data_IF_957093209848
#
_entry.id   IF_957093209848
#
_cell.length_a   1.000
_cell.length_b   1.000
_cell.length_c   1.000
_cell.angle_alpha   90.00
_cell.angle_beta   90.00
_cell.angle_gamma   90.00
#
_symmetry.space_group_name_H-M   'P 1'
#
loop_
_entity.id
_entity.type
_entity.pdbx_description
1 polymer ?
#
# COMPACT_ATOMS: atom_id res chain seq x y z
N UNK A 1 -74.01 -17.90 -51.06
CA UNK A 1 -74.52 -17.39 -49.78
C UNK A 1 -73.53 -18.11 -48.99
N UNK A 2 -73.08 -16.83 -47.89
CA UNK A 2 -72.02 -16.34 -47.45
C UNK A 2 -71.75 -16.78 -46.30
N UNK A 3 -70.73 -17.28 -45.77
CA UNK A 3 -70.06 -17.22 -44.32
C UNK A 3 -68.70 -17.08 -43.93
N UNK A 4 -67.65 -16.10 -43.98
CA UNK A 4 -67.87 -15.29 -42.80
C UNK A 4 -66.31 -16.06 -42.70
N UNK A 5 -65.25 -14.99 -42.72
CA UNK A 5 -63.67 -14.89 -42.39
C UNK A 5 -63.96 -15.08 -40.68
N UNK A 6 -62.60 -15.85 -40.23
CA UNK A 6 -62.72 -15.70 -38.82
C UNK A 6 -60.88 -15.37 -38.48
N UNK A 7 -60.11 -14.43 -38.71
CA UNK A 7 -58.96 -13.94 -37.98
C UNK A 7 -58.43 -14.66 -36.86
N UNK A 8 -57.98 -15.87 -37.08
CA UNK A 8 -57.12 -15.71 -35.58
C UNK A 8 -55.62 -15.20 -35.81
N UNK A 9 -55.64 -13.92 -35.36
CA UNK A 9 -54.63 -13.33 -34.69
C UNK A 9 -53.57 -14.67 -33.85
N UNK A 10 -52.49 -14.90 -34.80
CA UNK A 10 -51.24 -15.54 -34.02
C UNK A 10 -50.51 -14.62 -33.07
N UNK A 11 -50.50 -14.26 -32.00
CA UNK A 11 -49.75 -13.84 -31.20
C UNK A 11 -48.37 -13.95 -31.03
N UNK A 12 -47.71 -13.01 -31.55
CA UNK A 12 -46.58 -12.55 -32.06
C UNK A 12 -45.58 -12.42 -30.56
N UNK A 13 -46.12 -11.79 -29.76
CA UNK A 13 -45.82 -12.52 -28.57
C UNK A 13 -45.01 -13.53 -27.72
N UNK A 14 -45.79 -14.37 -27.79
CA UNK A 14 -45.21 -15.58 -27.63
C UNK A 14 -43.99 -16.22 -27.78
N UNK A 15 -43.36 -16.13 -28.82
CA UNK A 15 -42.28 -16.13 -30.04
C UNK A 15 -41.03 -15.75 -29.35
N UNK A 16 -41.37 -14.36 -29.26
CA UNK A 16 -40.37 -13.31 -28.96
C UNK A 16 -39.69 -13.50 -27.00
N UNK A 17 -40.76 -13.97 -26.05
CA UNK A 17 -40.70 -14.47 -24.63
C UNK A 17 -39.39 -15.76 -24.85
N UNK A 18 -40.41 -16.98 -25.48
CA UNK A 18 -39.23 -18.04 -26.01
C UNK A 18 -37.81 -17.66 -26.71
N UNK A 19 -37.57 -17.06 -27.51
CA UNK A 19 -35.93 -16.68 -27.50
C UNK A 19 -35.53 -16.33 -26.72
N UNK A 20 -36.29 -14.61 -26.01
CA UNK A 20 -35.27 -13.94 -24.75
C UNK A 20 -34.62 -14.70 -24.23
N UNK A 21 -35.77 -16.16 -23.55
CA UNK A 21 -35.57 -16.91 -22.48
C UNK A 21 -34.68 -17.98 -22.54
N UNK A 22 -34.56 -18.40 -23.89
CA UNK A 22 -33.63 -19.50 -23.97
C UNK A 22 -31.76 -18.88 -24.22
N UNK A 23 -31.52 -17.64 -24.81
CA UNK A 23 -30.81 -16.71 -24.96
C UNK A 23 -30.06 -16.26 -23.38
N UNK A 24 -31.16 -15.72 -22.34
CA UNK A 24 -30.60 -15.50 -21.35
C UNK A 24 -30.34 -16.97 -20.45
N UNK A 25 -30.85 -18.15 -20.73
CA UNK A 25 -30.25 -19.12 -19.82
C UNK A 25 -29.14 -19.46 -20.12
N UNK A 26 -28.84 -19.56 -21.82
CA UNK A 26 -27.58 -19.87 -22.66
C UNK A 26 -26.54 -18.68 -21.48
N UNK A 27 -26.94 -18.00 -21.83
CA UNK A 27 -25.85 -16.45 -21.38
C UNK A 27 -25.63 -16.63 -20.03
N UNK A 28 -26.52 -17.10 -19.46
CA UNK A 28 -26.26 -17.55 -17.37
C UNK A 28 -25.63 -18.67 -17.03
N UNK A 29 -25.80 -19.89 -18.34
CA UNK A 29 -25.21 -20.92 -18.00
C UNK A 29 -23.19 -20.86 -18.81
N UNK A 30 -23.13 -19.64 -19.73
CA UNK A 30 -22.35 -19.69 -20.03
C UNK A 30 -20.61 -18.77 -19.19
N UNK A 31 -22.38 -18.18 -18.54
CA UNK A 31 -21.73 -16.68 -17.43
C UNK A 31 -20.69 -17.91 -16.19
N UNK A 32 -21.94 -18.77 -15.62
CA UNK A 32 -21.07 -19.84 -14.56
C UNK A 32 -20.44 -20.98 -15.48
N UNK A 33 -20.03 -21.13 -16.43
CA UNK A 33 -19.01 -21.80 -16.79
C UNK A 33 -17.76 -21.53 -17.11
N UNK A 34 -18.17 -19.97 -17.14
CA UNK A 34 -16.71 -18.71 -17.47
C UNK A 34 -16.39 -18.38 -16.35
N UNK A 35 -17.42 -18.44 -14.90
CA UNK A 35 -16.90 -18.07 -13.86
C UNK A 35 -16.06 -19.29 -13.10
N UNK A 36 -16.73 -20.28 -13.25
CA UNK A 36 -16.48 -21.99 -12.66
C UNK A 36 -14.75 -21.73 -13.29
N UNK A 37 -14.61 -21.93 -14.68
CA UNK A 37 -13.30 -21.70 -15.46
C UNK A 37 -12.35 -20.44 -14.46
N UNK A 38 -12.84 -19.80 -14.00
CA UNK A 38 -11.95 -18.57 -13.62
C UNK A 38 -11.85 -18.64 -12.23
N UNK A 39 -12.48 -19.68 -11.15
CA UNK A 39 -11.73 -20.10 -10.02
C UNK A 39 -10.80 -21.47 -10.60
N UNK A 40 -11.03 -22.01 -11.73
CA UNK A 40 -10.49 -23.12 -11.72
C UNK A 40 -8.54 -23.05 -11.89
N UNK A 41 -8.86 -21.81 -13.05
CA UNK A 41 -8.07 -21.19 -13.62
C UNK A 41 -6.85 -20.05 -12.58
N UNK A 42 -7.23 -19.93 -11.53
CA UNK A 42 -6.78 -19.11 -10.24
C UNK A 42 -5.29 -20.08 -10.01
N UNK A 43 -4.18 -19.02 -10.19
CA UNK A 43 -3.06 -19.53 -10.51
C UNK A 43 -2.36 -20.52 -9.20
N UNK A 44 -2.11 -21.84 -9.10
CA UNK A 44 -1.59 -23.03 -9.21
C UNK A 44 -0.73 -22.50 -7.79
N UNK A 45 -0.88 -22.22 -6.80
CA UNK A 45 0.25 -21.97 -5.78
C UNK A 45 1.17 -23.02 -5.82
N UNK A 46 2.09 -23.15 -5.85
CA UNK A 46 2.92 -24.27 -5.85
C UNK A 46 4.11 -24.30 -4.63
N UNK A 47 2.92 -24.90 -3.98
CA UNK A 47 3.99 -25.19 -2.49
C UNK A 47 5.10 -26.05 -1.89
N UNK A 48 6.05 -26.11 -3.24
CA UNK A 48 7.13 -26.74 -3.07
C UNK A 48 7.81 -25.70 -3.08
N UNK A 49 8.02 -24.79 -3.38
CA UNK A 49 9.19 -23.59 -2.99
C UNK A 49 8.81 -22.50 -2.13
N UNK A 50 8.79 -23.27 -0.78
CA UNK A 50 8.33 -22.88 0.60
C UNK A 50 9.24 -20.96 1.10
N UNK A 51 8.99 -20.63 1.27
CA UNK A 51 8.65 -18.87 1.19
C UNK A 51 9.40 -18.46 -0.15
N UNK A 52 9.66 -17.43 -0.28
CA UNK A 52 10.53 -16.38 -1.42
C UNK A 52 11.73 -16.01 -0.58
N UNK A 53 13.12 -15.20 -1.05
CA UNK A 53 14.02 -14.71 -0.28
C UNK A 53 13.29 -13.39 0.46
N UNK A 54 12.42 -12.57 -0.49
CA UNK A 54 11.66 -11.60 0.07
C UNK A 54 11.07 -11.95 1.80
N UNK A 55 10.13 -13.09 1.48
CA UNK A 55 9.30 -13.17 3.11
C UNK A 55 10.54 -14.06 4.00
N UNK A 56 11.61 -14.72 3.41
CA UNK A 56 12.55 -14.88 4.84
C UNK A 56 13.19 -13.50 5.05
N UNK A 57 13.37 -13.21 4.27
CA UNK A 57 14.07 -11.60 5.00
C UNK A 57 13.02 -10.70 5.57
N UNK A 58 11.65 -10.75 5.01
CA UNK A 58 10.79 -10.12 6.21
C UNK A 58 10.41 -10.99 7.13
N UNK A 59 10.50 -11.61 7.12
CA UNK A 59 10.43 -12.62 8.68
C UNK A 59 11.54 -12.58 9.16
N UNK A 60 12.73 -12.57 9.08
CA UNK A 60 13.94 -12.25 10.01
C UNK A 60 13.68 -10.83 10.21
N UNK A 61 13.28 -9.93 9.96
CA UNK A 61 13.35 -8.32 9.91
C UNK A 61 12.46 -8.30 11.04
N UNK A 62 10.86 -8.36 10.82
CA UNK A 62 10.56 -8.34 12.07
C UNK A 62 10.46 -9.21 13.15
N UNK A 63 11.49 -10.27 12.89
CA UNK A 63 11.06 -10.78 13.99
C UNK A 63 12.32 -10.49 15.53
N UNK A 64 13.39 -9.84 14.36
CA UNK A 64 14.36 -9.19 15.16
C UNK A 64 14.02 -8.16 15.54
N UNK A 65 13.34 -7.20 15.28
CA UNK A 65 12.82 -5.93 15.33
C UNK A 65 11.90 -5.99 16.55
N UNK A 66 11.30 -7.54 16.72
CA UNK A 66 10.64 -7.85 18.22
C UNK A 66 11.53 -7.90 19.30
N UNK A 67 12.82 -8.35 19.28
CA UNK A 67 13.75 -9.13 19.99
C UNK A 67 14.31 -7.98 20.82
N UNK A 68 15.09 -7.10 19.60
CA UNK A 68 16.06 -6.19 20.04
C UNK A 68 14.82 -4.83 21.03
N UNK A 69 13.49 -4.87 20.94
CA UNK A 69 12.13 -3.71 21.32
C UNK A 69 11.45 -4.30 22.46
N UNK A 70 11.30 -5.54 22.09
CA UNK A 70 10.45 -6.43 23.49
C UNK A 70 11.06 -7.29 24.10
N UNK A 71 11.67 -8.37 23.14
CA UNK A 71 12.61 -9.40 24.07
C UNK A 71 12.49 -10.57 22.81
N UNK A 72 13.08 -11.96 23.62
CA UNK A 72 12.90 -12.97 22.70
C UNK A 72 11.91 -13.60 23.44
N UNK A 73 10.34 -13.59 22.99
CA UNK A 73 8.96 -14.50 22.80
C UNK A 73 9.57 -16.00 23.12
N UNK A 74 8.91 -16.72 24.49
CA UNK A 74 9.51 -18.14 24.72
C UNK A 74 8.67 -18.95 23.87
N UNK A 75 7.19 -18.64 23.68
CA UNK A 75 5.96 -19.52 23.22
C UNK A 75 6.11 -18.85 21.59
N UNK A 76 7.01 -18.05 20.72
CA UNK A 76 6.97 -17.77 19.57
C UNK A 76 6.66 -16.47 19.27
N UNK A 77 6.37 -16.16 18.21
CA UNK A 77 6.13 -14.66 17.64
C UNK A 77 5.07 -14.80 16.87
N UNK A 78 3.54 -14.74 17.79
CA UNK A 78 1.98 -14.38 17.55
C UNK A 78 1.65 -13.19 17.03
N UNK A 79 0.33 -12.92 16.50
CA UNK A 79 -0.23 -11.98 16.33
C UNK A 79 -0.59 -10.46 17.46
N UNK A 80 -0.43 -11.05 19.01
CA UNK A 80 -0.60 -9.76 19.56
C UNK A 80 0.91 -9.63 19.97
N UNK A 81 2.22 -10.16 19.69
CA UNK A 81 3.56 -9.43 19.82
C UNK A 81 3.53 -8.64 18.75
N UNK A 82 3.33 -9.28 17.65
CA UNK A 82 3.09 -8.11 16.61
C UNK A 82 2.67 -6.80 16.82
N UNK A 83 1.63 -7.03 16.66
CA UNK A 83 0.34 -6.17 17.15
C UNK A 83 1.01 -4.80 17.60
N UNK A 84 1.66 -4.99 19.18
CA UNK A 84 2.00 -4.55 20.12
C UNK A 84 3.73 -3.35 19.59
N UNK A 85 4.28 -4.55 18.86
CA UNK A 85 5.81 -4.19 18.45
C UNK A 85 5.22 -3.39 17.08
N UNK A 86 4.68 -2.72 15.91
CA UNK A 86 4.57 -2.58 14.96
C UNK A 86 3.13 -1.62 15.33
N UNK A 87 2.75 -0.48 15.16
CA UNK A 87 2.11 0.27 15.26
C UNK A 87 1.46 0.72 14.12
N UNK A 88 1.91 0.08 12.87
CA UNK A 88 1.42 0.17 11.41
C UNK A 88 0.83 -1.44 10.99
N UNK A 89 1.07 -1.93 11.75
CA UNK A 89 0.02 -3.29 11.69
C UNK A 89 -1.05 -3.06 12.25
N UNK A 90 -2.57 -4.28 11.22
CA UNK A 90 -3.51 -4.18 11.72
C UNK A 90 -4.36 -5.65 12.23
N UNK A 91 -5.11 -5.35 13.00
CA UNK A 91 -5.77 -7.25 13.01
C UNK A 91 -6.31 -8.01 11.67
N UNK A 92 -6.45 -6.79 10.87
CA UNK A 92 -6.97 -6.83 9.46
C UNK A 92 -6.00 -7.54 8.65
N UNK A 93 -4.35 -7.50 8.83
CA UNK A 93 -3.45 -8.32 8.32
C UNK A 93 -2.62 -9.70 8.75
N UNK A 94 -3.91 -9.99 9.94
CA UNK A 94 -3.58 -11.79 10.58
C UNK A 94 -4.57 -12.46 9.78
N UNK A 95 -5.78 -11.43 8.66
CA UNK A 95 -6.86 -12.79 8.20
C UNK A 95 -6.48 -13.70 7.45
N UNK A 96 -6.05 -14.77 7.73
CA UNK A 96 -5.93 -16.32 7.55
C UNK A 96 -4.60 -16.99 7.62
N UNK A 97 -3.87 -16.16 8.52
CA UNK A 97 -2.73 -16.47 8.87
C UNK A 97 -2.00 -17.66 9.67
N UNK A 98 -1.76 -18.49 9.15
CA UNK A 98 -1.36 -19.63 9.59
C UNK A 98 -0.52 -19.84 11.24
N UNK A 99 -0.49 -20.62 12.19
CA UNK A 99 0.11 -20.58 13.34
C UNK A 99 -0.04 -22.05 13.09
N UNK A 100 1.41 -22.54 14.09
CA UNK A 100 1.60 -24.05 14.40
C UNK A 100 0.18 -25.23 14.54
N UNK A 101 -0.82 -24.61 15.70
CA UNK A 101 -1.63 -24.99 15.81
C UNK A 101 -3.20 -24.67 15.48
N UNK A 102 -3.56 -23.80 14.61
CA UNK A 102 -4.54 -23.25 14.14
C UNK A 102 -4.65 -22.29 12.73
N UNK A 103 -5.26 -20.66 12.62
CA UNK A 103 -5.15 -19.80 11.95
C UNK A 103 -5.65 -18.43 12.81
N UNK A 104 -5.24 -17.65 12.45
CA UNK A 104 -6.11 -16.56 12.66
C UNK A 104 -6.75 -16.15 11.59
N UNK A 105 -8.31 -16.02 12.34
CA UNK A 105 -9.37 -15.15 11.70
C UNK A 105 -10.29 -13.72 12.00
N UNK A 106 -9.98 -12.81 10.56
CA UNK A 106 -10.48 -11.91 11.45
C UNK A 106 -11.92 -11.02 10.90
N UNK A 107 -12.96 -11.37 11.57
CA UNK A 107 -14.25 -10.89 11.28
C UNK A 107 -15.03 -10.00 11.72
N UNK A 108 -15.54 -9.08 11.26
CA UNK A 108 -16.56 -8.18 11.82
C UNK A 108 -14.97 -7.28 13.14
N UNK A 109 -14.66 -6.65 12.35
CA UNK A 109 -13.69 -5.71 13.28
C UNK A 109 -12.73 -6.69 14.08
N UNK A 110 -12.68 -7.94 14.48
CA UNK A 110 -12.09 -8.75 15.82
C UNK A 110 -11.37 -9.78 14.25
N UNK A 111 -10.21 -9.61 15.55
CA UNK A 111 -9.16 -10.83 15.29
C UNK A 111 -9.37 -12.23 15.84
N UNK A 112 -9.53 -13.35 15.71
CA UNK A 112 -9.64 -14.20 16.74
C UNK A 112 -8.42 -15.59 16.14
N UNK A 113 -8.39 -16.50 16.75
CA UNK A 113 -7.41 -17.61 16.74
C UNK A 113 -8.16 -18.96 16.60
N UNK A 114 -8.40 -19.63 16.18
CA UNK A 114 -9.15 -20.47 15.92
C UNK A 114 -8.17 -22.07 15.43
N UNK A 115 -8.23 -22.59 16.56
CA UNK A 115 -7.58 -23.84 16.03
C UNK A 115 -7.91 -24.85 15.26
N UNK A 116 -6.89 -25.63 14.82
CA UNK A 116 -7.50 -26.72 13.61
C UNK A 116 -6.82 -27.87 13.95
N UNK A 117 -5.73 -28.04 14.94
CA UNK A 117 -5.46 -29.39 15.29
C UNK A 117 -6.00 -29.39 16.80
N UNK A 118 -6.76 -30.99 16.91
CA UNK A 118 -6.65 -31.54 18.02
C UNK A 118 -6.32 -31.64 19.51
N UNK A 119 -5.11 -32.23 18.86
CA UNK A 119 -3.63 -32.51 19.76
C UNK A 119 -2.57 -32.76 19.02
N UNK A 120 -1.52 -32.79 20.02
CA UNK A 120 -1.69 -32.31 21.05
C UNK A 120 -1.54 -30.53 21.04
N UNK A 121 -1.96 -29.94 22.57
CA UNK A 121 -2.45 -28.43 22.55
C UNK A 121 -0.20 -28.07 23.32
N UNK A 122 0.06 -27.23 22.28
CA UNK A 122 1.25 -26.68 23.11
C UNK A 122 1.12 -25.20 23.49
N UNK A 123 1.90 -24.79 24.44
CA UNK A 123 1.97 -23.45 24.70
C UNK A 123 2.19 -22.03 23.63
N UNK A 124 2.76 -22.67 22.42
CA UNK A 124 2.85 -21.90 21.25
C UNK A 124 1.64 -22.50 20.23
N UNK A 125 0.59 -22.52 20.24
CA UNK A 125 -0.34 -23.12 19.31
C UNK A 125 -1.11 -21.70 18.09
N UNK A 126 -0.15 -20.64 18.87
CA UNK A 126 -1.15 -19.19 17.90
C UNK A 126 -0.06 -18.36 17.59
N UNK A 127 1.37 -19.33 17.85
CA UNK A 127 2.73 -18.47 17.14
C UNK A 127 2.61 -19.13 15.25
N UNK A 128 3.08 -17.87 15.27
CA UNK A 128 2.58 -17.59 13.24
C UNK A 128 3.68 -18.86 13.17
N UNK A 129 3.41 -19.53 11.65
CA UNK A 129 4.09 -20.49 11.31
C UNK A 129 5.07 -19.68 9.96
N UNK A 130 5.79 -20.51 9.33
CA UNK A 130 6.44 -20.23 8.30
C UNK A 130 5.94 -19.71 6.77
N UNK A 131 4.73 -20.40 6.75
CA UNK A 131 3.75 -19.90 5.96
C UNK A 131 2.52 -19.09 6.30
N UNK A 132 2.66 -18.66 7.49
CA UNK A 132 1.61 -17.55 8.20
C UNK A 132 2.57 -16.78 7.69
N UNK A 133 4.03 -16.40 8.24
CA UNK A 133 4.81 -15.02 8.33
C UNK A 133 4.48 -14.77 6.12
N UNK A 134 4.20 -15.58 5.55
CA UNK A 134 4.04 -15.63 4.08
C UNK A 134 2.59 -15.04 3.66
N UNK A 135 1.89 -15.86 4.59
CA UNK A 135 0.30 -14.79 3.93
C UNK A 135 0.39 -13.23 5.11
N UNK A 136 1.56 -13.37 6.33
CA UNK A 136 1.19 -11.60 6.50
C UNK A 136 1.89 -10.91 5.86
N UNK A 137 3.09 -10.93 5.27
CA UNK A 137 3.88 -10.38 4.21
C UNK A 137 2.89 -10.29 2.95
N UNK A 138 2.42 -10.84 2.44
CA UNK A 138 1.44 -10.57 1.09
C UNK A 138 0.40 -9.89 1.56
N UNK A 139 -0.66 -10.24 3.09
CA UNK A 139 -1.45 -8.76 3.26
C UNK A 139 -0.84 -7.78 3.47
N UNK A 140 -0.16 -7.51 4.33
CA UNK A 140 0.65 -6.00 4.42
C UNK A 140 1.16 -5.48 3.77
N UNK A 141 1.69 -6.21 2.45
CA UNK A 141 2.34 -5.93 1.15
C UNK A 141 0.50 -5.33 0.62
N UNK A 142 -0.19 -6.17 0.15
CA UNK A 142 -1.59 -5.86 -0.66
C UNK A 142 -2.35 -4.79 0.24
N UNK A 143 -2.18 -3.90 1.30
CA UNK A 143 -2.72 -2.61 2.05
C UNK A 143 -1.55 -1.77 1.47
N UNK A 144 -0.51 -1.86 1.79
CA UNK A 144 0.66 -0.85 2.16
C UNK A 144 1.08 -0.66 0.41
N UNK A 145 1.02 -1.91 -0.47
CA UNK A 145 1.42 -1.44 -1.47
C UNK A 145 2.22 -2.64 -2.17
N UNK A 146 1.98 -3.28 -3.17
CA UNK A 146 2.45 -4.52 -3.74
C UNK A 146 3.35 -4.42 -4.32
N UNK A 147 4.72 -3.59 -4.69
CA UNK A 147 5.50 -2.63 -5.52
C UNK A 147 6.35 -2.62 -4.55
N UNK A 148 6.56 -2.52 -3.54
CA UNK A 148 7.55 -1.97 -2.52
C UNK A 148 7.99 -3.44 -2.29
N UNK A 149 9.47 -2.90 -1.93
CA UNK A 149 10.50 -3.60 -1.38
C UNK A 149 10.13 -4.00 -0.23
N UNK A 150 10.81 -4.87 0.70
CA UNK A 150 10.68 -5.65 2.05
C UNK A 150 11.24 -4.43 3.04
N UNK A 151 12.08 -3.46 2.66
CA UNK A 151 12.26 -2.49 3.26
C UNK A 151 11.27 -1.19 3.60
N UNK A 152 10.57 -1.14 2.83
CA UNK A 152 9.66 -0.08 2.32
C UNK A 152 8.68 -0.78 3.78
N UNK A 153 8.06 -2.37 3.17
CA UNK A 153 6.97 -2.71 4.00
C UNK A 153 7.32 -2.63 5.20
N UNK A 154 8.42 -3.10 5.41
CA UNK A 154 8.89 -3.23 7.06
C UNK A 154 8.92 -1.45 7.49
N UNK A 155 9.48 -0.73 7.24
CA UNK A 155 9.56 0.70 7.47
C UNK A 155 8.22 1.34 7.70
N UNK A 156 6.83 0.81 6.55
CA UNK A 156 5.10 0.89 6.70
C UNK A 156 4.74 0.62 7.80
N UNK A 157 5.29 -0.73 8.31
CA UNK A 157 4.56 -0.86 9.84
C UNK A 157 5.25 -1.21 10.82
N UNK A 158 6.46 -0.44 11.18
CA UNK A 158 7.05 0.41 12.08
C UNK A 158 6.83 1.42 12.09
N UNK A 159 6.80 2.21 11.13
CA UNK A 159 5.50 3.58 11.34
C UNK A 159 3.88 3.14 11.49
N UNK A 160 2.97 3.88 11.45
CA UNK A 160 1.41 4.19 11.40
C UNK A 160 0.72 3.62 9.74
N UNK A 161 1.89 3.24 8.93
CA UNK A 161 1.49 2.89 7.40
C UNK A 161 2.20 4.23 6.60
N UNK A 162 2.40 4.19 5.40
CA UNK A 162 2.63 5.09 4.47
C UNK A 162 1.88 6.36 3.78
N UNK A 163 2.12 7.61 3.45
CA UNK A 163 1.73 8.19 2.94
C UNK A 163 2.25 9.15 1.31
N UNK A 164 1.87 9.47 0.93
CA UNK A 164 2.44 9.65 -0.64
C UNK A 164 2.70 11.33 -0.36
N UNK A 165 4.09 12.09 -0.37
CA UNK A 165 4.00 13.24 -0.67
C UNK A 165 4.23 13.87 -2.22
N UNK A 166 3.57 14.70 -2.74
CA UNK A 166 3.69 15.25 -3.67
C UNK A 166 4.40 16.86 -3.88
N UNK A 167 4.70 17.47 -4.63
CA UNK A 167 4.90 19.25 -5.08
C UNK A 167 5.31 19.38 -5.93
N UNK A 168 5.95 20.67 -5.83
CA UNK A 168 6.51 21.71 -6.52
C UNK A 168 8.24 22.06 -5.90
N UNK A 169 9.13 21.94 -6.10
CA UNK A 169 10.23 22.34 -5.36
C UNK A 169 10.84 23.75 -6.27
N UNK A 170 10.88 24.86 -5.58
CA UNK A 170 11.10 26.17 -6.44
C UNK A 170 12.61 26.88 -5.71
N UNK A 171 13.16 27.21 -6.48
CA UNK A 171 14.07 28.18 -6.25
C UNK A 171 14.39 29.63 -6.44
N UNK A 172 14.36 30.76 -5.39
CA UNK A 172 14.26 31.97 -5.61
C UNK A 172 14.30 32.90 -4.27
N UNK A 173 14.45 33.99 -4.47
CA UNK A 173 14.47 34.95 -5.78
C UNK A 173 15.81 35.32 -6.46
N UNK A 174 15.63 34.96 -7.79
CA UNK A 174 16.84 34.91 -8.41
C UNK A 174 16.80 36.52 -8.95
N UNK A 175 16.90 37.74 -8.78
CA UNK A 175 17.01 39.14 -8.83
C UNK A 175 17.09 39.44 -7.81
N UNK A 176 18.49 41.03 -7.49
CA UNK A 176 18.50 41.64 -6.45
C UNK A 176 17.65 42.88 -6.05
N UNK A 177 16.79 42.76 -7.28
CA UNK A 177 15.75 43.99 -6.96
C UNK A 177 13.97 43.39 -7.39
N UNK A 178 13.08 43.79 -6.49
CA UNK A 178 12.12 43.79 -6.68
C UNK A 178 11.68 44.86 -7.53
N UNK A 179 11.14 44.57 -8.77
CA UNK A 179 10.06 45.70 -9.41
C UNK A 179 8.85 45.91 -9.09
N UNK A 180 7.89 47.57 -9.53
CA UNK A 180 6.81 47.20 -9.66
C UNK A 180 6.24 47.99 -11.05
N UNK A 181 5.84 47.38 -11.92
CA UNK A 181 5.10 45.55 -11.75
C UNK A 181 6.13 44.35 -11.59
N UNK A 182 5.79 43.64 -10.78
CA UNK A 182 7.06 42.49 -10.48
C UNK A 182 7.21 42.20 -11.80
N UNK A 183 8.84 41.58 -11.98
CA UNK A 183 9.14 41.54 -13.03
C UNK A 183 9.42 39.88 -13.44
N UNK A 184 8.18 39.27 -14.75
CA UNK A 184 8.25 37.68 -14.10
C UNK A 184 8.90 36.63 -14.27
N UNK A 185 10.60 37.37 -15.12
CA UNK A 185 11.83 36.52 -14.97
C UNK A 185 12.49 36.54 -13.33
N UNK A 186 12.02 37.20 -12.65
CA UNK A 186 12.73 37.13 -10.95
C UNK A 186 11.53 36.63 -10.36
N UNK A 187 10.84 35.79 -10.86
CA UNK A 187 9.76 34.42 -10.13
C UNK A 187 10.59 33.71 -9.62
N UNK A 188 10.27 32.92 -8.60
CA UNK A 188 10.34 31.63 -8.28
C UNK A 188 10.75 30.27 -9.45
N UNK A 189 12.17 30.04 -9.58
CA UNK A 189 12.10 29.11 -10.66
C UNK A 189 11.92 27.39 -9.93
N UNK A 190 11.22 26.57 -11.44
CA UNK A 190 11.74 25.25 -10.35
C UNK A 190 12.83 24.55 -10.47
N UNK A 191 13.47 23.93 -9.18
CA UNK A 191 14.35 23.35 -9.09
C UNK A 191 14.48 21.86 -9.58
N UNK A 192 15.21 21.74 -10.70
CA UNK A 192 15.54 20.16 -10.59
C UNK A 192 16.61 19.68 -10.36
N UNK A 193 17.00 18.46 -9.41
CA UNK A 193 17.89 17.94 -8.52
C UNK A 193 17.49 17.10 -8.33
N UNK A 194 18.49 16.29 -6.77
CA UNK A 194 18.31 15.41 -6.22
C UNK A 194 17.71 15.98 -4.83
N UNK A 195 17.21 15.68 -4.27
CA UNK A 195 16.85 16.14 -2.70
C UNK A 195 16.77 14.78 -1.78
N UNK A 196 17.24 15.11 -0.38
CA UNK A 196 17.55 14.26 0.85
C UNK A 196 16.01 14.38 1.67
N UNK A 197 15.12 13.10 2.11
CA UNK A 197 14.68 13.27 3.54
C UNK A 197 15.24 13.07 4.16
N UNK A 198 15.41 14.01 5.61
CA UNK A 198 15.43 13.49 6.74
C UNK A 198 14.65 13.40 7.32
N UNK A 199 15.21 12.72 8.81
CA UNK A 199 14.26 13.07 10.45
C UNK A 199 13.88 14.29 10.28
N UNK A 200 13.07 15.13 11.30
CA UNK A 200 11.97 15.99 11.64
C UNK A 200 13.51 16.93 12.07
N UNK A 201 14.62 16.16 12.80
CA UNK A 201 15.31 17.07 13.38
C UNK A 201 16.49 17.73 12.37
N UNK A 202 16.48 17.31 10.90
CA UNK A 202 17.42 17.16 9.72
C UNK A 202 18.57 16.44 9.88
N UNK A 203 19.19 15.75 11.03
CA UNK A 203 20.19 14.84 11.19
C UNK A 203 20.34 13.42 10.51
N UNK A 204 19.77 12.95 10.01
CA UNK A 204 19.28 11.18 10.11
C UNK A 204 18.91 11.18 8.58
N UNK A 205 19.27 11.03 7.41
CA UNK A 205 19.06 10.87 5.82
C UNK A 205 18.12 9.39 5.93
N UNK A 206 16.57 9.36 5.84
CA UNK A 206 15.85 8.70 5.48
C UNK A 206 16.17 8.33 4.20
N UNK A 207 15.54 8.94 2.76
CA UNK A 207 15.85 8.51 1.85
C UNK A 207 16.11 9.73 0.36
N UNK A 208 16.46 9.32 -0.72
CA UNK A 208 16.62 10.61 -1.72
C UNK A 208 15.47 10.08 -2.99
N UNK A 209 15.44 11.67 -3.27
CA UNK A 209 14.54 11.64 -4.50
C UNK A 209 14.75 12.65 -5.33
N UNK A 210 14.18 12.53 -6.85
CA UNK A 210 14.28 13.53 -7.62
C UNK A 210 13.50 14.16 -7.98
N UNK A 211 13.58 15.56 -8.34
CA UNK A 211 12.27 16.41 -9.19
C UNK A 211 12.41 16.09 -10.59
N UNK A 212 11.35 16.92 -11.37
CA UNK A 212 11.50 17.01 -12.86
C UNK A 212 12.01 17.67 -13.10
N UNK A 213 11.89 18.37 -14.53
CA UNK A 213 12.46 19.87 -14.71
C UNK A 213 11.54 20.59 -14.71
N UNK A 214 10.31 20.59 -14.59
CA UNK A 214 8.72 21.64 -13.82
C UNK A 214 9.22 21.96 -11.95
N UNK A 215 10.52 21.14 -11.72
CA UNK A 215 10.51 20.82 -10.42
C UNK A 215 9.69 19.83 -9.68
N UNK A 216 8.58 19.08 -10.61
CA UNK A 216 7.74 18.55 -9.73
C UNK A 216 8.43 17.47 -8.79
N UNK A 217 7.65 16.91 -7.72
CA UNK A 217 8.01 15.34 -7.76
C UNK A 217 7.32 14.19 -6.37
N UNK A 218 7.52 13.55 -6.33
CA UNK A 218 6.39 12.35 -5.54
C UNK A 218 7.62 11.55 -5.13
N UNK A 219 6.91 11.45 -4.00
CA UNK A 219 7.90 10.57 -2.79
C UNK A 219 7.19 9.39 -2.07
N UNK A 220 7.14 8.24 -1.41
CA UNK A 220 6.19 7.13 -0.66
C UNK A 220 7.03 7.65 0.56
N UNK A 221 6.70 7.78 1.28
CA UNK A 221 7.31 7.58 2.70
C UNK A 221 6.68 7.18 3.96
N UNK A 222 7.18 6.34 5.12
CA UNK A 222 6.25 5.94 6.33
C UNK A 222 5.55 7.24 6.92
N UNK A 223 4.40 7.42 7.56
CA UNK A 223 3.77 8.27 8.09
C UNK A 223 4.44 8.98 9.53
N UNK A 224 4.80 10.26 9.53
CA UNK A 224 5.77 11.12 10.16
C UNK A 224 6.10 12.13 9.63
N UNK A 225 6.99 12.89 10.65
CA UNK A 225 7.43 14.52 10.40
C UNK A 225 8.85 14.17 10.01
N UNK A 226 9.05 14.89 8.53
CA UNK A 226 10.53 14.82 8.01
C UNK A 226 10.87 16.22 7.45
N UNK A 227 11.93 16.48 7.02
CA UNK A 227 12.97 17.48 6.83
C UNK A 227 13.25 17.31 5.46
N UNK A 228 12.83 18.01 4.29
CA UNK A 228 13.18 17.85 3.36
C UNK A 228 14.26 18.98 2.19
N UNK A 229 16.10 18.67 2.54
CA UNK A 229 16.40 19.37 1.99
C UNK A 229 16.69 18.84 0.90
N UNK A 230 18.03 20.02 0.28
CA UNK A 230 18.79 19.81 -1.29
C UNK A 230 20.01 19.39 -1.24
N UNK A 231 20.23 17.50 -2.02
CA UNK A 231 21.35 17.44 -1.70
C UNK A 231 22.83 18.25 -2.20
N UNK A 232 22.69 18.78 -2.80
CA UNK A 232 23.59 19.79 -3.58
C UNK A 232 23.39 20.87 -3.66
N UNK A 233 23.36 21.68 -2.18
CA UNK A 233 22.86 23.44 -2.44
C UNK A 233 23.63 24.11 -3.36
N UNK A 234 24.78 23.54 -4.13
CA UNK A 234 25.76 24.74 -5.12
C UNK A 234 26.26 25.81 -4.51
N UNK A 235 26.47 25.90 -3.25
CA UNK A 235 27.00 26.90 -2.52
C UNK A 235 26.19 28.14 -2.01
N UNK A 236 25.09 27.91 -2.19
CA UNK A 236 23.88 28.32 -1.72
C UNK A 236 23.89 29.13 -0.11
N UNK A 237 24.76 30.26 0.20
CA UNK A 237 24.01 29.86 1.65
C UNK A 237 22.72 29.98 2.51
N UNK A 238 22.13 29.37 3.04
CA UNK A 238 20.76 29.24 3.35
C UNK A 238 19.49 28.67 2.71
N UNK A 239 20.26 27.37 2.04
CA UNK A 239 19.08 26.55 0.88
C UNK A 239 18.73 25.71 2.55
N UNK A 240 18.22 26.46 3.58
CA UNK A 240 17.39 25.69 4.85
C UNK A 240 16.22 24.84 4.02
N UNK A 241 16.10 23.38 4.08
CA UNK A 241 15.08 22.42 4.22
C UNK A 241 13.64 22.67 4.88
N UNK A 242 12.95 21.86 4.13
CA UNK A 242 11.36 22.34 4.79
C UNK A 242 10.71 21.46 5.78
N UNK A 243 10.10 21.49 6.61
CA UNK A 243 9.43 20.11 7.31
C UNK A 243 7.97 20.15 6.42
N UNK A 244 8.20 18.72 6.75
CA UNK A 244 6.83 18.10 5.88
C UNK A 244 5.92 16.82 6.87
N UNK A 245 4.85 17.24 6.68
CA UNK A 245 4.45 15.81 7.38
C UNK A 245 3.79 14.56 6.58
N UNK A 246 3.54 13.39 6.82
CA UNK A 246 3.42 12.54 6.42
C UNK A 246 2.07 11.79 6.90
N UNK A 247 0.86 11.87 6.70
CA UNK A 247 0.01 10.70 7.09
C UNK A 247 -0.27 9.77 6.15
N UNK A 248 -0.41 8.69 7.20
CA UNK A 248 -0.77 7.52 6.21
C UNK A 248 -2.09 7.02 5.72
N UNK A 249 -2.00 6.91 4.43
CA UNK A 249 -3.39 6.56 3.48
C UNK A 249 -3.64 8.03 2.46
N UNK A 250 -3.10 9.18 3.28
CA UNK A 250 -3.26 10.31 2.17
C UNK A 250 -2.09 10.92 1.49
N UNK A 251 -2.36 12.08 0.07
CA UNK A 251 -1.35 12.24 0.00
C UNK A 251 -1.07 14.08 0.09
N UNK A 252 -0.06 14.28 0.13
CA UNK A 252 0.10 15.62 0.84
C UNK A 252 0.76 16.80 -0.06
N UNK A 253 0.40 17.28 -0.44
CA UNK A 253 0.71 18.60 -1.32
C UNK A 253 1.67 19.70 -0.48
N UNK A 254 2.99 19.77 -0.97
CA UNK A 254 3.84 20.84 -0.49
C UNK A 254 4.58 21.75 -1.98
N UNK A 255 4.92 23.22 -1.58
CA UNK A 255 5.77 23.48 -2.37
C UNK A 255 6.44 24.18 -1.48
N UNK A 256 7.59 23.48 -2.03
CA UNK A 256 9.14 23.87 -1.07
C UNK A 256 10.10 25.39 -2.18
N UNK A 257 10.28 26.43 -1.23
CA UNK A 257 11.26 27.76 -1.40
C UNK A 257 12.98 27.51 -1.15
N UNK A 258 13.36 27.05 -1.65
CA UNK A 258 14.81 27.50 -1.25
C UNK A 258 15.35 28.88 -1.30
N UNK A 259 15.73 29.66 -0.39
CA UNK A 259 15.72 30.56 -0.68
C UNK A 259 17.44 31.10 -0.91
N UNK A 260 17.98 31.86 -2.28
CA UNK A 260 19.00 32.26 -2.44
C UNK A 260 19.53 33.33 -2.03
N UNK A 261 18.83 33.75 -0.85
CA UNK A 261 19.70 35.24 -0.42
C UNK A 261 19.71 36.14 -0.76
N UNK A 262 19.35 36.08 -2.25
CA UNK A 262 19.25 37.35 -3.12
C UNK A 262 18.33 38.73 -2.85
N UNK A 263 18.60 39.83 -2.07
CA UNK A 263 17.66 40.71 -1.65
C UNK A 263 18.00 42.15 -2.34
#
# INVERSE_FOLDING_TARGET
>A
MTKSNTSTSFSASKIIIGVFGVVVIVGFVLGIYSFLRGLENSPKFDDTKITSPEVAEFSEKIQNYVVENIGQPIEGFNADIYLRAFPGLFEADFDGVETWEGEYAYANGELTFERTKAQPITSAEDAISKKGHQMLFENVQGRLGINLSVDEVVDGIIAQGLGKVTGTILFGPTCPVVKDPPDPQCADKPLFGEFIVQNAMGSTEFARFGTQRDGSFEVTLPAGEYYITWAEPRGLPGAQGQLVNVTAGETSEYTITFDTGIR
#
